data_IF_488645698639
#
_entry.id   IF_488645698639
#
_cell.length_a   1.000
_cell.length_b   1.000
_cell.length_c   1.000
_cell.angle_alpha   90.00
_cell.angle_beta   90.00
_cell.angle_gamma   90.00
#
_symmetry.space_group_name_H-M   'P 1'
#
loop_
_entity.id
_entity.type
_entity.pdbx_description
1 polymer ?
#
# COMPACT_ATOMS: atom_id res chain seq x y z
N UNK A 1 5.47 -12.98 31.22
CA UNK A 1 6.30 -12.06 30.39
C UNK A 1 6.24 -11.94 29.29
N UNK A 2 6.12 -10.85 28.70
CA UNK A 2 5.69 -10.38 26.83
C UNK A 2 6.56 -10.98 26.24
N UNK A 3 6.25 -12.05 25.07
CA UNK A 3 6.98 -12.85 24.31
C UNK A 3 6.40 -11.43 22.93
N UNK A 4 7.67 -11.09 22.12
CA UNK A 4 7.97 -10.33 21.14
C UNK A 4 8.22 -10.84 20.00
N UNK A 5 7.52 -11.23 18.80
CA UNK A 5 7.83 -12.02 17.05
C UNK A 5 8.07 -11.20 16.41
N UNK A 6 9.34 -11.33 15.40
CA UNK A 6 9.73 -10.46 14.31
C UNK A 6 9.29 -11.62 13.19
N UNK A 7 8.79 -11.07 12.02
CA UNK A 7 8.29 -11.95 10.99
C UNK A 7 8.87 -11.22 9.83
N UNK A 8 9.22 -11.93 8.23
CA UNK A 8 9.84 -11.35 7.08
C UNK A 8 8.46 -12.36 5.98
N UNK A 9 8.53 -11.32 5.16
CA UNK A 9 7.36 -11.41 4.41
C UNK A 9 8.16 -11.46 3.13
N UNK A 10 8.46 -12.25 1.89
CA UNK A 10 8.35 -12.01 0.65
C UNK A 10 7.65 -11.81 -0.17
N UNK A 11 7.27 -10.84 -1.42
CA UNK A 11 6.44 -10.59 -2.37
C UNK A 11 5.91 -11.97 -2.71
N UNK A 12 4.74 -12.10 -2.30
CA UNK A 12 3.95 -13.66 -3.01
C UNK A 12 4.25 -14.49 -1.73
N UNK A 13 4.76 -15.05 -0.88
CA UNK A 13 5.38 -15.52 0.17
C UNK A 13 4.76 -15.67 1.35
N UNK A 14 3.96 -16.28 2.39
CA UNK A 14 3.34 -16.41 3.79
C UNK A 14 4.66 -15.45 4.81
N UNK A 15 3.95 -14.78 5.61
CA UNK A 15 4.93 -14.54 6.40
C UNK A 15 5.88 -15.79 7.58
N UNK A 16 7.04 -15.34 7.37
CA UNK A 16 8.25 -16.15 8.44
C UNK A 16 8.38 -15.44 9.36
N UNK A 17 8.57 -16.46 10.68
CA UNK A 17 8.95 -15.50 12.06
C UNK A 17 10.43 -16.24 11.38
N UNK A 18 11.19 -14.76 11.90
CA UNK A 18 12.59 -14.63 11.67
C UNK A 18 13.10 -15.14 13.42
N UNK A 19 12.46 -14.41 14.43
CA UNK A 19 13.40 -15.29 15.88
C UNK A 19 12.10 -14.40 16.38
N UNK A 20 12.10 -14.80 18.41
CA UNK A 20 11.19 -14.39 18.37
C UNK A 20 12.45 -13.61 20.08
N UNK A 21 11.70 -12.78 20.80
CA UNK A 21 12.44 -12.52 21.95
C UNK A 21 11.56 -12.37 23.30
N UNK A 22 12.50 -13.17 24.20
CA UNK A 22 11.61 -13.24 25.84
C UNK A 22 12.81 -13.57 26.99
N UNK A 23 12.36 -12.20 27.36
CA UNK A 23 12.82 -11.57 28.98
C UNK A 23 14.17 -11.40 28.68
N UNK A 24 15.00 -10.66 28.06
CA UNK A 24 16.21 -9.96 27.35
C UNK A 24 16.63 -10.90 25.86
N UNK A 25 16.23 -12.71 26.07
CA UNK A 25 17.16 -13.38 25.71
C UNK A 25 16.01 -13.51 24.03
N UNK A 26 16.87 -12.93 22.40
CA UNK A 26 16.40 -13.71 21.36
C UNK A 26 16.99 -15.02 21.12
N UNK A 27 15.86 -15.67 20.54
CA UNK A 27 16.26 -16.65 19.82
C UNK A 27 15.59 -16.57 17.99
N UNK A 28 16.79 -16.95 17.32
CA UNK A 28 16.63 -17.13 16.32
C UNK A 28 15.95 -18.62 15.34
N UNK A 29 15.12 -18.52 14.28
CA UNK A 29 14.88 -19.26 13.67
C UNK A 29 16.19 -19.80 12.80
N UNK A 30 15.93 -21.15 12.73
CA UNK A 30 16.97 -21.64 12.05
C UNK A 30 17.31 -21.21 10.59
N UNK A 31 16.49 -21.27 9.81
CA UNK A 31 16.83 -20.79 8.24
C UNK A 31 17.56 -19.24 8.49
N UNK A 32 17.03 -18.15 9.63
CA UNK A 32 17.73 -17.11 9.66
C UNK A 32 19.31 -17.26 10.47
N UNK A 33 19.74 -17.91 11.03
CA UNK A 33 20.62 -17.87 11.99
C UNK A 33 22.29 -17.71 10.81
N UNK A 34 22.17 -16.32 11.29
CA UNK A 34 23.40 -15.30 11.14
C UNK A 34 24.09 -14.30 12.07
N UNK A 35 24.86 -13.67 12.00
CA UNK A 35 25.14 -12.73 12.82
C UNK A 35 24.90 -11.03 12.60
N UNK A 36 23.95 -11.26 11.27
CA UNK A 36 23.31 -10.03 10.54
C UNK A 36 22.14 -9.38 11.53
N UNK A 37 21.36 -10.50 12.10
CA UNK A 37 20.03 -9.88 12.38
C UNK A 37 20.30 -9.51 14.08
N UNK A 38 19.77 -8.77 14.44
CA UNK A 38 20.14 -8.10 16.17
C UNK A 38 18.88 -7.68 16.41
N UNK A 39 18.49 -7.66 17.94
CA UNK A 39 17.65 -7.43 18.34
C UNK A 39 17.96 -7.12 19.82
N UNK A 40 17.17 -5.69 20.39
CA UNK A 40 17.33 -4.88 21.18
C UNK A 40 16.19 -4.40 22.21
N UNK A 41 16.20 -5.18 23.41
CA UNK A 41 15.47 -3.97 24.02
C UNK A 41 15.71 -2.48 24.42
N UNK A 42 15.12 -1.97 24.45
CA UNK A 42 15.65 -0.36 25.05
C UNK A 42 14.95 -0.60 26.45
N UNK A 43 15.77 -0.44 27.23
CA UNK A 43 15.67 -0.15 28.57
C UNK A 43 15.08 0.66 29.45
N UNK A 44 13.45 0.26 30.08
CA UNK A 44 12.25 1.42 30.00
C UNK A 44 11.91 2.07 29.34
N UNK A 45 12.01 0.73 27.84
CA UNK A 45 10.76 1.43 27.25
C UNK A 45 10.11 0.16 26.59
N UNK A 46 8.83 0.18 26.21
CA UNK A 46 8.28 -0.80 25.35
C UNK A 46 8.28 -0.58 24.20
N UNK A 47 9.76 -0.56 23.66
CA UNK A 47 10.74 -0.94 22.32
C UNK A 47 11.29 -1.93 21.63
N UNK A 48 11.05 -2.26 20.96
CA UNK A 48 12.09 -3.75 20.59
C UNK A 48 12.35 -3.01 18.96
N UNK A 49 14.08 -3.18 19.03
CA UNK A 49 14.16 -2.67 17.93
C UNK A 49 15.18 -3.81 17.01
N UNK A 50 14.34 -4.23 16.17
CA UNK A 50 15.56 -5.02 14.84
C UNK A 50 16.31 -4.25 13.64
N UNK A 51 17.55 -5.28 14.24
CA UNK A 51 18.31 -4.77 13.14
C UNK A 51 19.07 -5.70 12.78
N UNK A 52 19.21 -5.19 11.08
CA UNK A 52 19.61 -6.08 10.26
C UNK A 52 21.17 -5.32 9.50
N UNK A 53 22.08 -5.93 9.44
CA UNK A 53 23.79 -5.38 9.20
C UNK A 53 23.78 -6.09 7.74
N UNK A 54 24.85 -5.83 7.08
CA UNK A 54 25.19 -6.58 5.53
C UNK A 54 24.07 -6.67 5.17
N UNK A 55 23.32 -5.71 4.82
CA UNK A 55 21.86 -6.06 4.08
C UNK A 55 22.69 -5.90 2.44
N UNK A 56 21.50 -8.06 2.01
CA UNK A 56 21.51 -8.02 0.95
C UNK A 56 20.31 -8.46 -0.04
N UNK A 57 20.55 -8.89 -0.93
CA UNK A 57 19.04 -8.13 -2.10
C UNK A 57 17.77 -9.40 -1.42
N UNK A 58 18.53 -10.48 -0.74
CA UNK A 58 17.51 -11.18 -0.18
C UNK A 58 16.77 -10.60 1.30
N UNK A 59 17.00 -9.87 1.71
CA UNK A 59 16.58 -8.93 2.61
C UNK A 59 15.59 -8.36 2.63
N UNK A 60 15.34 -7.57 1.14
CA UNK A 60 14.11 -7.36 0.81
C UNK A 60 12.44 -8.21 1.05
N UNK A 61 11.80 -7.39 1.96
CA UNK A 61 10.59 -8.27 2.53
C UNK A 61 9.74 -7.53 3.47
N UNK A 62 8.53 -7.40 3.65
CA UNK A 62 7.82 -6.55 4.82
C UNK A 62 8.21 -7.10 5.96
N UNK A 63 8.37 -6.60 7.11
CA UNK A 63 8.33 -6.90 8.60
C UNK A 63 7.52 -6.88 9.08
N UNK A 64 7.44 -7.30 10.07
CA UNK A 64 6.09 -7.76 11.10
C UNK A 64 6.84 -7.57 12.49
N UNK A 65 6.34 -7.26 13.31
CA UNK A 65 6.27 -7.21 14.55
C UNK A 65 5.28 -7.49 15.66
N UNK A 66 4.96 -8.27 16.13
CA UNK A 66 3.79 -9.09 17.23
C UNK A 66 4.57 -8.93 18.75
N UNK A 67 3.79 -8.95 19.75
CA UNK A 67 3.50 -9.74 20.89
C UNK A 67 2.57 -10.27 21.24
N UNK A 68 3.16 -11.15 22.00
CA UNK A 68 2.21 -12.15 23.59
C UNK A 68 2.16 -11.68 24.60
N UNK A 69 1.04 -11.08 25.44
CA UNK A 69 0.92 -11.06 26.74
C UNK A 69 0.30 -11.97 27.33
N UNK A 70 0.47 -12.99 27.90
CA UNK A 70 -0.47 -13.65 28.45
C UNK A 70 -1.18 -13.57 30.32
N UNK A 71 -1.08 -12.05 30.62
CA UNK A 71 -2.12 -11.16 31.37
C UNK A 71 -3.23 -9.85 30.72
N UNK A 72 -2.82 -10.02 29.56
CA UNK A 72 -3.93 -9.33 28.36
C UNK A 72 -4.80 -9.97 28.01
N UNK A 73 -6.16 -10.01 28.29
CA UNK A 73 -7.16 -10.38 28.01
C UNK A 73 -7.52 -10.10 26.16
N UNK A 74 -6.62 -8.81 25.94
CA UNK A 74 -6.72 -8.20 24.47
C UNK A 74 -5.60 -9.21 23.90
N UNK A 75 -6.76 -9.88 22.22
CA UNK A 75 -5.82 -10.37 21.20
C UNK A 75 -4.45 -9.72 20.73
N UNK A 76 -3.24 -9.79 20.15
CA UNK A 76 -2.33 -8.41 20.22
C UNK A 76 -2.64 -7.98 18.84
N UNK A 77 -3.14 -6.30 19.25
CA UNK A 77 -2.35 -5.18 18.22
C UNK A 77 -1.80 -6.24 17.44
N UNK A 78 -2.29 -5.87 15.97
CA UNK A 78 -1.06 -6.35 15.12
C UNK A 78 -0.51 -4.66 14.59
N UNK A 79 0.38 -4.28 14.96
CA UNK A 79 0.65 -3.12 14.33
C UNK A 79 1.46 -3.21 13.23
N UNK A 80 0.56 -2.74 12.00
CA UNK A 80 0.96 -1.98 10.99
C UNK A 80 1.88 -2.01 10.67
N UNK A 81 3.24 -1.60 10.73
CA UNK A 81 4.17 -1.02 10.60
C UNK A 81 4.08 -1.08 8.83
N UNK A 82 4.24 0.19 8.33
CA UNK A 82 4.49 0.54 6.83
C UNK A 82 5.74 -0.49 6.22
N UNK A 83 5.67 -1.28 5.03
CA UNK A 83 6.39 -1.99 4.90
C UNK A 83 7.78 -1.37 4.76
N UNK A 84 8.89 -1.78 5.37
CA UNK A 84 10.52 -1.26 4.89
C UNK A 84 11.09 -1.88 3.50
N UNK A 85 10.83 -1.14 2.59
CA UNK A 85 11.68 -1.37 1.71
C UNK A 85 13.06 -1.06 1.31
N UNK A 86 13.76 -2.42 1.82
CA UNK A 86 15.35 -1.96 1.15
C UNK A 86 15.05 -1.67 0.11
N UNK A 87 15.65 -0.42 -0.40
CA UNK A 87 15.80 -0.38 -1.82
C UNK A 87 17.56 -0.23 -1.94
N UNK A 88 17.42 -1.31 -2.68
CA UNK A 88 18.50 -2.05 -3.20
C UNK A 88 19.64 -0.94 -4.40
N UNK A 89 18.45 -0.13 -4.95
CA UNK A 89 18.79 1.03 -5.80
C UNK A 89 18.70 2.36 -5.31
N UNK A 90 19.53 3.24 -5.93
CA UNK A 90 19.25 4.78 -5.28
C UNK A 90 17.59 5.02 -5.51
N UNK A 91 17.57 6.17 -4.35
CA UNK A 91 15.94 6.60 -4.14
C UNK A 91 15.80 7.52 -5.45
N UNK A 92 15.14 7.31 -5.83
CA UNK A 92 14.46 8.47 -6.63
C UNK A 92 13.16 9.20 -6.53
N UNK A 93 13.22 10.02 -6.56
CA UNK A 93 12.09 11.14 -6.73
C UNK A 93 10.89 10.85 -7.47
N UNK A 94 9.83 11.31 -7.68
CA UNK A 94 8.42 11.21 -8.43
C UNK A 94 8.91 12.29 -9.34
N UNK A 95 9.20 11.45 -10.68
CA UNK A 95 9.71 12.48 -12.07
C UNK A 95 8.44 13.31 -11.89
N UNK A 96 7.16 13.24 -12.56
CA UNK A 96 5.92 13.97 -12.22
C UNK A 96 5.12 13.43 -11.30
N UNK A 97 4.49 15.11 -11.14
CA UNK A 97 3.22 15.16 -10.58
C UNK A 97 1.78 15.70 -10.57
N UNK A 98 0.72 15.35 -10.59
CA UNK A 98 -0.18 16.57 -11.57
C UNK A 98 -1.44 16.02 -10.56
N UNK A 99 -2.21 16.94 -10.97
CA UNK A 99 -3.94 16.91 -10.50
C UNK A 99 -4.46 17.01 -11.56
N UNK A 100 -5.17 16.20 -12.12
CA UNK A 100 -6.76 16.19 -12.89
C UNK A 100 -7.98 16.36 -12.51
N UNK A 101 -8.50 16.81 -12.69
CA UNK A 101 -10.15 17.34 -12.45
C UNK A 101 -11.27 17.04 -13.71
N UNK A 102 -11.97 16.07 -13.29
CA UNK A 102 -13.44 16.42 -14.22
C UNK A 102 -14.88 16.68 -13.77
N UNK A 103 -15.43 17.15 -14.21
CA UNK A 103 -16.95 17.47 -13.74
C UNK A 103 -17.72 16.15 -14.39
N UNK A 104 -18.46 15.31 -13.84
CA UNK A 104 -19.75 14.69 -14.41
C UNK A 104 -20.71 14.81 -13.49
N UNK A 105 -21.91 15.42 -14.52
CA UNK A 105 -23.13 15.50 -13.68
C UNK A 105 -22.88 16.30 -12.64
N UNK A 106 -23.51 16.29 -11.63
CA UNK A 106 -23.65 17.22 -10.12
C UNK A 106 -22.00 16.59 -9.29
N UNK A 107 -21.46 15.84 -9.36
CA UNK A 107 -19.93 15.52 -9.24
C UNK A 107 -18.68 16.32 -9.61
N UNK A 108 -18.05 16.42 -9.02
CA UNK A 108 -16.38 16.93 -9.86
C UNK A 108 -15.51 15.83 -8.85
N UNK A 109 -14.81 15.22 -9.82
CA UNK A 109 -13.63 13.97 -9.40
C UNK A 109 -12.30 14.62 -9.48
N UNK A 110 -11.40 14.65 -8.59
CA UNK A 110 -10.05 14.87 -8.51
C UNK A 110 -9.37 13.75 -8.71
N UNK A 111 -8.15 13.78 -9.42
CA UNK A 111 -6.98 12.37 -9.95
C UNK A 111 -6.01 13.34 -9.28
N UNK A 112 -5.14 12.52 -8.91
CA UNK A 112 -3.49 12.94 -7.83
C UNK A 112 -3.00 11.94 -8.90
N UNK A 113 -2.16 12.19 -9.81
CA UNK A 113 -0.98 11.16 -10.56
C UNK A 113 0.30 11.80 -9.96
N UNK A 114 0.98 10.55 -9.84
CA UNK A 114 2.80 10.71 -8.52
C UNK A 114 3.29 9.41 -9.84
N UNK A 115 4.10 10.13 -10.68
CA UNK A 115 4.75 9.24 -11.43
C UNK A 115 6.66 8.87 -11.34
N UNK A 116 6.28 7.65 -11.53
CA UNK A 116 8.11 7.34 -11.59
C UNK A 116 9.14 7.25 -10.57
N UNK A 117 8.71 7.52 -9.57
CA UNK A 117 9.17 6.79 -8.24
C UNK A 117 9.97 5.65 -7.69
N UNK A 118 10.61 5.75 -6.77
CA UNK A 118 11.03 4.35 -6.14
C UNK A 118 11.97 4.63 -5.01
N UNK A 119 11.63 3.79 -4.01
CA UNK A 119 11.15 2.41 -3.59
C UNK A 119 9.61 2.34 -4.04
N UNK A 120 8.72 1.70 -4.07
CA UNK A 120 6.85 1.90 -4.20
C UNK A 120 6.66 2.71 -2.87
N UNK A 121 7.24 3.11 -1.65
CA UNK A 121 6.54 3.33 -0.69
C UNK A 121 6.39 4.73 -0.32
N UNK A 122 5.18 5.42 -0.94
CA UNK A 122 4.81 6.73 -0.97
C UNK A 122 3.42 6.97 0.02
N UNK A 123 3.06 7.82 0.70
CA UNK A 123 2.34 8.37 0.81
C UNK A 123 1.06 9.68 0.09
N UNK A 124 0.47 8.87 -0.52
CA UNK A 124 0.05 10.37 -0.48
C UNK A 124 -1.58 10.73 0.69
N UNK A 125 -1.92 12.47 -0.03
CA UNK A 125 -2.84 13.01 1.31
C UNK A 125 -3.73 13.59 0.54
N UNK A 126 -4.68 14.25 0.78
CA UNK A 126 -5.87 15.17 -0.31
C UNK A 126 -5.71 16.25 1.66
N UNK A 127 -5.97 17.61 0.74
CA UNK A 127 -6.08 18.66 1.54
C UNK A 127 -7.05 19.90 1.43
N UNK A 128 -7.68 20.21 2.22
CA UNK A 128 -9.04 21.38 1.34
C UNK A 128 -8.24 22.92 1.40
N UNK A 129 -8.79 23.77 1.22
CA UNK A 129 -8.30 24.91 0.74
C UNK A 129 -7.58 25.85 2.53
N UNK A 130 -8.11 25.21 3.51
CA UNK A 130 -7.58 25.48 5.18
C UNK A 130 -6.43 24.15 5.17
N UNK A 131 -5.91 23.42 4.60
CA UNK A 131 -5.23 22.23 4.96
C UNK A 131 -5.42 21.53 6.28
N UNK A 132 -6.95 21.06 6.03
CA UNK A 132 -7.14 20.27 6.89
C UNK A 132 -6.86 18.64 5.72
N UNK A 133 -6.67 17.82 6.48
CA UNK A 133 -6.98 16.79 6.12
C UNK A 133 -8.60 15.95 5.32
N UNK A 134 -8.85 15.96 4.34
CA UNK A 134 -9.64 15.15 3.55
C UNK A 134 -9.77 13.56 3.21
N UNK A 135 -10.58 12.58 4.44
CA UNK A 135 -10.59 11.34 4.14
C UNK A 135 -12.00 10.64 3.57
N UNK A 136 -12.74 11.42 3.74
CA UNK A 136 -14.37 11.28 3.05
C UNK A 136 -14.28 11.15 1.52
N UNK A 137 -14.47 10.16 1.44
CA UNK A 137 -14.79 9.97 -0.54
C UNK A 137 -13.45 9.98 -1.08
N UNK A 138 -11.71 9.50 -0.05
CA UNK A 138 -10.84 9.64 -0.55
C UNK A 138 -10.73 8.33 -1.39
N UNK A 139 -10.55 7.69 -2.47
CA UNK A 139 -10.05 6.51 -2.80
C UNK A 139 -8.26 6.08 -3.17
N UNK A 140 -7.26 5.59 -2.52
CA UNK A 140 -5.88 5.66 -3.09
C UNK A 140 -6.18 4.25 -3.87
N UNK A 141 -5.43 4.16 -4.89
CA UNK A 141 -4.96 3.20 -6.48
C UNK A 141 -4.10 2.42 -5.53
N UNK A 142 -3.43 1.50 -6.20
CA UNK A 142 -2.42 0.97 -5.68
C UNK A 142 -0.92 1.18 -7.07
N UNK A 143 0.00 1.14 -6.21
CA UNK A 143 1.58 1.74 -7.28
C UNK A 143 1.78 0.50 -7.62
N UNK A 144 1.77 1.21 -9.44
CA UNK A 144 2.21 -0.37 -10.31
C UNK A 144 3.30 0.24 -10.64
N UNK A 145 4.13 -0.94 -11.12
CA UNK A 145 5.57 -0.76 -11.89
C UNK A 145 5.30 -0.28 -13.56
N UNK A 146 5.95 0.26 -14.08
CA UNK A 146 6.10 1.18 -15.05
C UNK A 146 6.60 0.34 -15.87
N UNK A 147 6.14 0.18 -17.58
CA UNK A 147 6.62 -1.25 -18.21
C UNK A 147 7.23 -0.48 -19.20
N UNK A 148 7.65 0.46 -19.06
CA UNK A 148 8.58 0.90 -19.97
C UNK A 148 10.13 1.14 -19.54
N UNK A 149 9.89 1.80 -17.88
CA UNK A 149 11.20 2.01 -16.91
C UNK A 149 10.95 0.60 -16.05
N UNK A 150 11.65 -0.07 -16.21
CA UNK A 150 11.97 -1.54 -15.48
C UNK A 150 12.45 -0.95 -13.85
N UNK A 151 12.07 -1.13 -12.88
CA UNK A 151 11.85 -0.96 -11.15
C UNK A 151 11.31 0.67 -10.90
N UNK A 152 10.78 1.52 -11.85
CA UNK A 152 10.10 2.52 -11.02
C UNK A 152 8.55 2.26 -11.18
N UNK A 153 7.89 3.04 -10.25
CA UNK A 153 6.76 2.59 -9.60
C UNK A 153 5.66 4.39 -9.77
N UNK A 154 4.34 4.20 -10.23
CA UNK A 154 3.39 5.33 -10.22
C UNK A 154 2.26 4.98 -9.43
N UNK A 155 1.75 5.81 -8.95
CA UNK A 155 0.54 5.81 -8.19
C UNK A 155 -0.91 6.80 -8.62
N UNK A 156 -1.49 6.49 -8.24
CA UNK A 156 -2.78 7.14 -8.68
C UNK A 156 -4.06 7.34 -7.40
N UNK A 157 -4.38 8.61 -7.05
CA UNK A 157 -5.26 8.62 -5.71
C UNK A 157 -6.42 10.20 -6.29
N UNK A 158 -7.89 8.99 -6.13
CA UNK A 158 -9.11 10.14 -6.43
C UNK A 158 -10.08 10.58 -5.40
N UNK A 159 -10.28 11.50 -5.72
CA UNK A 159 -11.31 12.38 -4.27
C UNK A 159 -12.37 12.90 -5.33
N UNK A 160 -14.23 12.23 -5.05
CA UNK A 160 -14.92 12.82 -5.47
C UNK A 160 -15.71 13.72 -4.20
N UNK A 161 -16.27 14.87 -4.81
CA UNK A 161 -17.07 15.60 -4.47
C UNK A 161 -18.40 16.22 -5.14
N UNK A 162 -19.20 16.78 -4.41
CA UNK A 162 -20.39 17.26 -5.13
C UNK A 162 -20.01 18.61 -6.10
N UNK A 163 -20.67 18.84 -6.86
CA UNK A 163 -20.79 19.95 -7.92
C UNK A 163 -20.93 21.36 -7.08
N UNK A 164 -21.52 21.20 -6.03
CA UNK A 164 -21.89 22.32 -5.16
C UNK A 164 -21.21 23.31 -4.75
N UNK A 165 -19.94 22.86 -4.70
CA UNK A 165 -19.04 23.31 -3.64
C UNK A 165 -18.14 23.71 -4.51
N UNK A 166 -18.41 25.05 -5.48
CA UNK A 166 -17.57 25.22 -6.90
C UNK A 166 -16.44 26.06 -6.02
N UNK A 167 -16.05 26.12 -4.89
CA UNK A 167 -14.91 27.51 -4.49
C UNK A 167 -13.89 26.62 -3.41
N UNK A 168 -13.75 25.18 -3.59
CA UNK A 168 -12.76 24.34 -2.52
C UNK A 168 -12.35 23.81 -3.69
N UNK A 169 -10.96 24.66 -3.59
CA UNK A 169 -9.68 24.00 -4.40
C UNK A 169 -9.12 23.03 -3.30
N UNK A 170 -9.07 21.96 -3.82
CA UNK A 170 -8.36 20.72 -3.07
C UNK A 170 -7.02 20.80 -3.79
N UNK A 171 -5.80 20.28 -2.80
CA UNK A 171 -5.04 19.88 -2.68
C UNK A 171 -4.48 18.11 -2.38
N UNK A 172 -3.53 17.87 -3.38
CA UNK A 172 -3.14 16.26 -3.29
C UNK A 172 -1.75 16.99 -2.34
N UNK A 173 -1.24 15.74 -1.57
CA UNK A 173 0.68 16.25 -0.86
C UNK A 173 0.71 14.65 -0.92
N UNK A 174 1.84 14.61 -1.46
CA UNK A 174 2.98 13.05 -1.26
C UNK A 174 3.97 13.47 -0.09
N UNK A 175 4.11 12.20 0.30
CA UNK A 175 5.46 12.09 1.03
C UNK A 175 5.96 10.66 0.52
N UNK A 176 7.45 11.12 0.05
CA UNK A 176 8.19 9.77 -0.31
C UNK A 176 10.04 10.05 0.28
N UNK A 177 10.38 8.99 0.22
CA UNK A 177 11.68 8.75 0.76
C UNK A 177 12.78 9.45 0.39
N UNK A 178 12.96 9.96 -0.91
CA UNK A 178 14.03 10.49 -1.65
C UNK A 178 14.77 11.42 -0.73
N UNK A 179 16.04 11.29 -0.90
CA UNK A 179 17.28 12.29 -0.44
C UNK A 179 17.20 13.54 -1.04
N UNK A 180 16.65 14.71 -0.34
CA UNK A 180 16.86 15.68 -1.70
C UNK A 180 14.96 16.22 -1.54
N UNK A 181 14.53 17.44 -1.08
CA UNK A 181 13.10 17.58 -0.91
C UNK A 181 11.69 16.95 -0.27
N UNK A 182 11.36 17.25 1.00
CA UNK A 182 9.91 17.58 1.11
C UNK A 182 9.68 18.52 0.50
N UNK A 183 9.45 18.39 -0.71
CA UNK A 183 8.81 18.82 -1.30
C UNK A 183 7.30 19.15 -0.96
N UNK A 184 6.42 20.10 0.04
CA UNK A 184 5.49 20.76 -0.07
C UNK A 184 5.74 21.83 -0.70
N UNK A 185 5.49 21.00 -2.23
CA UNK A 185 5.00 21.66 -3.36
C UNK A 185 4.20 22.82 -3.17
N UNK A 186 3.93 23.99 -2.51
CA UNK A 186 2.66 25.27 -2.57
C UNK A 186 3.15 25.26 -3.99
N UNK A 187 2.32 25.91 -4.25
CA UNK A 187 1.27 26.36 -5.73
C UNK A 187 1.95 25.65 -7.24
N UNK A 188 1.31 24.61 -7.97
CA UNK A 188 0.93 24.28 -9.19
C UNK A 188 -0.45 25.00 -9.49
N UNK A 189 -0.68 26.02 -9.54
CA UNK A 189 -2.33 26.13 -10.44
C UNK A 189 -2.00 26.05 -12.26
N UNK A 190 -2.52 25.13 -12.13
CA UNK A 190 -2.92 24.86 -13.52
C UNK A 190 -3.35 23.67 -13.39
N UNK A 191 -4.74 23.58 -13.15
CA UNK A 191 -6.50 22.81 -13.52
C UNK A 191 -6.20 22.37 -14.83
N UNK A 192 -5.71 21.64 -15.63
CA UNK A 192 -6.01 21.25 -17.23
C UNK A 192 -7.45 21.02 -17.00
N UNK A 193 -8.72 21.15 -17.82
CA UNK A 193 -9.86 21.02 -18.38
C UNK A 193 -9.83 20.32 -18.86
N UNK A 194 -9.86 18.73 -19.28
CA UNK A 194 -9.42 17.88 -20.39
C UNK A 194 -10.70 18.22 -21.02
N UNK A 195 -11.27 17.96 -21.92
CA UNK A 195 -12.13 18.12 -22.91
C UNK A 195 -12.15 16.82 -23.12
N UNK A 196 -13.19 15.66 -22.68
CA UNK A 196 -13.26 14.69 -23.60
C UNK A 196 -13.85 14.88 -24.64
N UNK A 197 -13.96 15.10 -25.63
CA UNK A 197 -14.32 15.30 -27.07
C UNK A 197 -13.88 13.73 -27.74
N UNK A 198 -14.50 12.66 -28.06
CA UNK A 198 -14.48 11.94 -28.84
C UNK A 198 -13.54 12.34 -30.39
N UNK A 199 -12.30 12.60 -30.20
CA UNK A 199 -11.81 12.90 -31.42
C UNK A 199 -10.89 11.60 -31.54
N UNK A 200 -11.14 10.95 -32.88
CA UNK A 200 -10.50 9.84 -33.07
C UNK A 200 -9.10 9.70 -33.45
N UNK A 201 -8.46 8.99 -32.47
CA UNK A 201 -6.87 9.26 -32.60
C UNK A 201 -6.49 7.84 -31.67
N UNK A 202 -7.37 6.71 -31.90
CA UNK A 202 -7.16 4.96 -31.12
C UNK A 202 -5.49 5.01 -31.84
N UNK A 203 -4.62 5.14 -31.52
CA UNK A 203 -3.54 4.08 -31.76
C UNK A 203 -2.69 3.92 -30.53
N UNK A 204 -2.32 2.90 -30.01
CA UNK A 204 -1.04 2.70 -29.82
C UNK A 204 -0.68 2.82 -28.50
N UNK A 205 -1.09 2.05 -27.31
CA UNK A 205 -0.80 1.63 -26.09
C UNK A 205 -1.82 1.55 -24.78
N UNK A 206 -2.94 1.68 -24.74
CA UNK A 206 -3.81 1.49 -24.03
C UNK A 206 -4.70 -0.45 -24.10
N UNK A 207 -3.88 -1.15 -25.11
CA UNK A 207 -4.54 -2.29 -24.54
C UNK A 207 -4.30 -3.10 -23.10
N UNK A 208 -3.58 -2.89 -22.64
CA UNK A 208 -3.10 -3.44 -21.73
C UNK A 208 -3.63 -3.15 -20.31
N UNK A 209 -3.72 -1.76 -19.88
CA UNK A 209 -4.67 -1.33 -18.77
C UNK A 209 -6.06 -1.82 -18.70
N UNK A 210 -6.84 -1.61 -19.75
CA UNK A 210 -8.46 -2.61 -19.71
C UNK A 210 -8.65 -3.76 -19.68
N UNK A 211 -7.82 -4.42 -20.23
CA UNK A 211 -7.75 -5.76 -20.40
C UNK A 211 -7.55 -6.47 -18.90
N UNK A 212 -6.49 -6.03 -18.27
CA UNK A 212 -6.15 -5.92 -16.95
C UNK A 212 -7.73 -5.50 -15.73
N UNK A 213 -7.83 -4.42 -16.02
CA UNK A 213 -9.16 -4.46 -15.11
C UNK A 213 -10.78 -5.00 -15.38
N UNK A 214 -10.68 -5.75 -16.62
CA UNK A 214 -11.60 -6.64 -17.09
C UNK A 214 -11.49 -7.83 -16.46
N UNK A 215 -9.76 -8.58 -16.64
CA UNK A 215 -9.48 -9.46 -16.13
C UNK A 215 -9.87 -9.76 -14.26
N UNK A 216 -9.63 -8.63 -13.91
CA UNK A 216 -9.83 -8.64 -12.59
C UNK A 216 -11.36 -8.43 -12.02
N UNK A 217 -12.10 -8.33 -12.93
CA UNK A 217 -13.35 -7.95 -12.89
C UNK A 217 -14.36 -9.69 -13.27
N UNK A 218 -13.41 -10.36 -14.17
CA UNK A 218 -14.07 -11.67 -14.25
C UNK A 218 -13.34 -12.60 -13.10
N UNK A 219 -12.34 -12.57 -13.04
CA UNK A 219 -12.06 -13.12 -11.56
C UNK A 219 -12.58 -13.05 -10.56
N UNK A 220 -13.08 -12.01 -9.67
CA UNK A 220 -14.28 -11.93 -8.72
C UNK A 220 -15.22 -12.23 -9.48
N UNK A 221 -15.82 -12.51 -10.25
CA UNK A 221 -17.22 -13.32 -10.62
C UNK A 221 -17.25 -14.39 -10.62
N UNK A 222 -15.74 -14.79 -11.03
CA UNK A 222 -15.35 -16.68 -11.12
C UNK A 222 -15.38 -16.95 -9.43
N UNK A 223 -14.65 -16.14 -8.82
CA UNK A 223 -14.61 -16.04 -7.26
C UNK A 223 -15.97 -16.61 -6.16
N UNK A 224 -16.87 -15.35 -6.76
CA UNK A 224 -18.26 -15.53 -6.05
C UNK A 224 -18.86 -16.77 -6.81
N UNK A 225 -19.22 -16.85 -7.78
CA UNK A 225 -19.65 -18.50 -7.98
C UNK A 225 -18.94 -19.43 -7.87
N UNK A 226 -17.90 -19.57 -7.19
CA UNK A 226 -17.38 -20.81 -6.87
C UNK A 226 -17.82 -21.11 -5.30
N UNK A 227 -17.71 -19.90 -4.43
CA UNK A 227 -18.36 -19.76 -3.31
C UNK A 227 -19.61 -20.53 -2.96
N UNK A 228 -20.43 -19.79 -3.81
CA UNK A 228 -22.12 -19.88 -3.90
C UNK A 228 -22.14 -21.65 -4.30
N UNK A 229 -21.32 -21.97 -5.22
CA UNK A 229 -21.49 -23.61 -5.51
C UNK A 229 -20.80 -24.18 -4.06
N UNK A 230 -19.51 -23.59 -3.41
CA UNK A 230 -19.41 -24.21 -2.37
C UNK A 230 -20.36 -24.72 -1.26
N UNK A 231 -20.93 -23.70 -0.83
CA UNK A 231 -22.11 -23.11 -0.20
C UNK A 231 -23.05 -23.98 -0.65
N UNK A 232 -23.70 -24.47 -1.36
CA UNK A 232 -24.59 -25.10 -2.28
C UNK A 232 -24.45 -26.63 -1.82
N UNK A 233 -22.93 -27.14 -1.97
CA UNK A 233 -22.29 -28.45 -1.85
C UNK A 233 -22.63 -28.61 -0.08
N UNK A 234 -22.18 -28.06 0.57
CA UNK A 234 -22.65 -27.81 2.24
C UNK A 234 -23.92 -28.07 2.38
N UNK A 235 -24.61 -27.48 1.72
CA UNK A 235 -25.89 -27.75 2.22
C UNK A 235 -26.47 -29.14 1.62
N UNK A 236 -25.86 -29.58 0.57
CA UNK A 236 -26.83 -31.25 -0.19
C UNK A 236 -26.20 -32.17 1.52
N UNK A 237 -24.64 -31.61 1.53
CA UNK A 237 -24.08 -32.59 2.72
C UNK A 237 -24.59 -32.51 3.90
N UNK A 238 -25.27 -31.59 4.13
CA UNK A 238 -25.93 -31.19 5.90
C UNK A 238 -27.56 -32.38 5.47
N UNK A 239 -27.87 -31.97 4.27
CA UNK A 239 -29.42 -32.58 4.46
C UNK A 239 -29.21 -34.54 4.16
N UNK A 240 -27.90 -34.86 3.69
CA UNK A 240 -27.52 -36.16 3.67
C UNK A 240 -27.26 -36.51 5.00
N UNK A 241 -26.66 -35.78 5.70
CA UNK A 241 -26.19 -35.92 7.36
C UNK A 241 -27.32 -36.26 8.43
N UNK A 242 -28.51 -34.94 8.31
CA UNK A 242 -29.08 -34.57 9.06
C UNK A 242 -30.59 -35.17 8.57
N UNK A 243 -30.70 -36.39 7.78
CA UNK A 243 -31.67 -37.33 7.24
C UNK A 243 -31.57 -38.57 7.40
#
# INVERSE_FOLDING_TARGET
GTVIHWYKQKEGEAPQRLLYFVGGKASFESSFQGNRYMVENVSGQTRCVLTIKDIIPDDTATYYCAYWDPHSILFGLFFFFPPIIIADKGISAPANFEILQKKHADHITYVCLVEKFYPEVIQVTWTDKENKEVTDKVVKGHAWKNPTEEDKYSIGSWLTVPANNKEEFYHCKYEHESPGRSLSTQDLTDSQEEDCSISTVFNRGNQNVLTYLLVHRAAYLVYIVLLLKSSMYYLTILFFIYR
#
